data_IF_993556014043
#
_entry.id   IF_993556014043
#
_cell.length_a   1.000
_cell.length_b   1.000
_cell.length_c   1.000
_cell.angle_alpha   90.00
_cell.angle_beta   90.00
_cell.angle_gamma   90.00
#
_symmetry.space_group_name_H-M   'P 1'
#
loop_
_entity.id
_entity.type
_entity.pdbx_description
1 polymer ?
#
# COMPACT_ATOMS: atom_id res chain seq x y z
N UNK A 1 10.97 -16.91 -3.09
CA UNK A 1 10.34 -15.70 -2.54
C UNK A 1 9.22 -15.74 -4.25
N UNK A 2 8.21 -15.69 -3.87
CA UNK A 2 7.09 -15.37 -4.69
C UNK A 2 6.64 -14.02 -5.10
N UNK A 3 7.26 -13.13 -5.82
CA UNK A 3 7.28 -11.87 -6.11
C UNK A 3 6.56 -12.04 -7.50
N UNK A 4 4.87 -12.12 -7.77
CA UNK A 4 4.14 -11.92 -8.76
C UNK A 4 4.47 -10.41 -9.26
N UNK A 5 4.72 -10.43 -10.75
CA UNK A 5 5.26 -8.99 -11.29
C UNK A 5 4.45 -8.93 -12.00
N UNK A 6 3.10 -8.35 -11.50
CA UNK A 6 1.92 -7.78 -12.70
C UNK A 6 2.48 -6.46 -13.43
N UNK A 7 2.79 -7.01 -15.09
CA UNK A 7 3.04 -6.01 -15.73
C UNK A 7 2.02 -6.48 -17.00
N UNK A 8 1.41 -4.98 -17.25
CA UNK A 8 0.42 -4.79 -19.13
C UNK A 8 -0.65 -5.97 -18.86
N UNK A 9 -1.87 -5.70 -17.81
CA UNK A 9 -3.10 -6.08 -17.84
C UNK A 9 -3.65 -4.46 -18.49
N UNK A 10 -4.59 -4.13 -19.59
CA UNK A 10 -5.33 -2.91 -19.79
C UNK A 10 -5.95 -2.78 -18.57
N UNK A 11 -6.04 -2.75 -17.34
CA UNK A 11 -6.59 -3.00 -16.40
C UNK A 11 -6.47 -2.86 -14.87
N UNK A 12 -6.81 -2.76 -14.13
CA UNK A 12 -6.29 -3.10 -12.22
C UNK A 12 -5.00 -4.02 -12.45
N UNK A 13 -4.07 -3.90 -11.68
CA UNK A 13 -2.91 -5.50 -11.50
C UNK A 13 -3.34 -5.99 -10.62
N UNK A 14 -5.03 -6.02 -9.80
CA UNK A 14 -5.51 -7.20 -9.33
C UNK A 14 -7.02 -6.45 -9.24
N UNK A 15 -7.52 -7.25 -9.87
CA UNK A 15 -8.75 -6.86 -10.10
C UNK A 15 -9.69 -8.59 -9.62
N UNK A 16 -11.06 -8.56 -8.88
CA UNK A 16 -11.56 -9.94 -7.73
C UNK A 16 -12.69 -9.75 -8.85
N UNK A 17 -13.09 -8.32 -9.44
CA UNK A 17 -14.68 -8.85 -9.77
C UNK A 17 -14.70 -8.31 -11.06
N UNK A 18 -16.53 -7.78 -11.83
CA UNK A 18 -16.29 -7.53 -13.36
C UNK A 18 -15.18 -6.26 -13.57
N UNK A 19 -14.64 -6.18 -14.57
CA UNK A 19 -13.93 -5.13 -15.41
C UNK A 19 -13.78 -4.14 -14.30
N UNK A 20 -12.92 -3.68 -13.54
CA UNK A 20 -13.05 -2.47 -12.90
C UNK A 20 -12.61 -2.17 -11.48
N UNK A 21 -12.64 -1.53 -10.75
CA UNK A 21 -12.07 -1.26 -9.50
C UNK A 21 -13.51 -1.66 -8.60
N UNK A 22 -13.61 -2.89 -8.02
CA UNK A 22 -14.91 -2.73 -6.69
C UNK A 22 -14.32 -1.59 -5.70
N UNK A 23 -15.76 -1.51 -4.70
CA UNK A 23 -15.81 -0.82 -3.97
C UNK A 23 -15.92 -1.92 -2.33
N UNK A 24 -14.69 -1.35 -1.19
CA UNK A 24 -15.07 -2.31 -0.28
C UNK A 24 -16.38 -2.25 0.46
N UNK A 25 -16.24 -3.67 1.22
CA UNK A 25 -17.70 -3.62 1.58
C UNK A 25 -17.97 -4.29 2.58
N UNK A 26 -19.10 -3.46 3.11
CA UNK A 26 -19.39 -3.57 4.87
C UNK A 26 -19.69 -4.67 5.22
N UNK A 27 -19.84 -5.62 5.24
CA UNK A 27 -20.28 -7.06 4.91
C UNK A 27 -19.64 -7.93 4.95
N UNK A 28 -18.01 -7.88 4.31
CA UNK A 28 -17.61 -8.76 4.19
C UNK A 28 -18.01 -10.14 3.93
N UNK A 29 -18.03 -9.99 2.05
CA UNK A 29 -18.78 -11.13 1.70
C UNK A 29 -17.80 -12.36 1.78
N UNK A 30 -18.54 -13.70 2.14
CA UNK A 30 -17.74 -14.77 2.18
C UNK A 30 -17.45 -15.15 0.55
N UNK A 31 -17.95 -14.80 -0.49
CA UNK A 31 -18.47 -15.09 -1.89
C UNK A 31 -17.75 -14.56 -2.88
N UNK A 32 -17.17 -15.59 -3.94
CA UNK A 32 -16.37 -14.88 -5.57
C UNK A 32 -15.28 -15.20 -5.33
N UNK A 33 -14.53 -14.71 -6.27
CA UNK A 33 -13.51 -14.92 -6.21
C UNK A 33 -12.46 -13.87 -4.92
N UNK A 34 -11.02 -14.55 -4.52
CA UNK A 34 -10.56 -14.51 -3.33
C UNK A 34 -11.42 -13.70 -2.41
N UNK A 35 -12.90 -13.93 -1.91
CA UNK A 35 -13.39 -13.77 -0.74
C UNK A 35 -13.98 -12.70 -0.92
N UNK A 36 -13.89 -11.84 -2.48
CA UNK A 36 -13.42 -10.42 -2.29
C UNK A 36 -13.41 -9.31 -1.19
N UNK A 37 -12.02 -9.83 -1.04
CA UNK A 37 -11.35 -9.13 0.42
C UNK A 37 -10.86 -7.36 -0.03
N UNK A 38 -11.67 -7.16 1.21
CA UNK A 38 -11.54 -5.65 0.62
C UNK A 38 -9.88 -5.60 1.12
N UNK A 39 -10.07 -4.11 0.15
CA UNK A 39 -8.32 -3.49 -0.17
C UNK A 39 -8.15 -2.85 1.69
N UNK A 40 -6.81 -2.63 1.73
CA UNK A 40 -6.53 -1.55 2.53
C UNK A 40 -6.81 0.14 1.61
N UNK A 41 -7.05 1.36 3.04
CA UNK A 41 -6.99 2.44 2.33
C UNK A 41 -5.80 3.30 2.97
N UNK A 42 -4.93 3.56 2.42
CA UNK A 42 -3.67 4.37 2.39
C UNK A 42 -3.91 6.13 2.36
N UNK A 43 -3.32 6.26 3.85
CA UNK A 43 -3.17 7.47 4.62
C UNK A 43 -2.25 8.52 4.08
N UNK A 44 -1.06 8.15 4.25
CA UNK A 44 0.06 9.05 4.10
C UNK A 44 1.28 7.74 4.03
N UNK A 45 1.99 8.63 3.43
CA UNK A 45 3.46 7.95 2.68
C UNK A 45 4.81 8.70 2.81
N UNK A 46 4.83 9.64 4.24
CA UNK A 46 6.47 10.75 3.90
C UNK A 46 7.54 9.68 4.27
N UNK A 47 8.24 9.83 3.40
CA UNK A 47 9.61 9.23 3.44
C UNK A 47 10.71 10.52 3.86
N UNK A 48 12.05 9.77 4.15
CA UNK A 48 13.34 10.12 4.90
C UNK A 48 13.91 9.42 4.50
N UNK A 49 14.92 10.68 3.65
CA UNK A 49 15.89 10.23 3.14
C UNK A 49 15.74 9.38 1.60
N UNK A 50 17.06 9.75 0.37
CA UNK A 50 16.59 9.39 -1.01
C UNK A 50 17.61 7.84 -0.58
N UNK A 51 18.16 7.47 -0.03
CA UNK A 51 19.62 6.13 -0.15
C UNK A 51 19.13 5.57 1.43
N UNK A 52 18.92 4.20 1.30
CA UNK A 52 18.19 3.64 2.49
C UNK A 52 17.95 4.30 3.63
N UNK A 53 16.34 5.05 3.10
CA UNK A 53 15.54 6.17 3.61
C UNK A 53 14.43 5.22 4.27
N UNK A 54 13.57 5.93 5.16
CA UNK A 54 12.58 4.85 5.68
C UNK A 54 10.98 5.82 5.32
N UNK A 55 10.17 4.81 4.25
CA UNK A 55 9.00 5.19 4.04
C UNK A 55 7.96 4.73 5.16
N UNK A 56 6.77 5.55 5.90
CA UNK A 56 6.39 5.59 6.68
C UNK A 56 4.78 5.30 5.97
N UNK A 57 4.37 3.97 6.36
CA UNK A 57 3.02 4.42 5.26
C UNK A 57 2.24 3.98 6.27
N UNK A 58 0.92 4.79 6.27
CA UNK A 58 -0.14 4.92 6.94
C UNK A 58 -1.33 4.43 6.81
N UNK A 59 -2.08 3.40 7.11
CA UNK A 59 -3.59 3.29 6.23
C UNK A 59 -4.70 2.59 7.69
N UNK A 60 -5.72 2.13 7.00
CA UNK A 60 -6.70 1.76 7.66
C UNK A 60 -7.14 0.14 6.83
N UNK A 61 -7.29 -0.53 7.26
CA UNK A 61 -8.13 -2.07 6.49
C UNK A 61 -9.23 -2.27 7.55
N UNK A 62 -10.77 -2.43 7.26
CA UNK A 62 -11.80 -2.99 7.00
C UNK A 62 -11.69 -4.72 6.44
N UNK A 63 -11.90 -5.65 7.48
CA UNK A 63 -12.39 -7.00 6.68
C UNK A 63 -12.61 -7.77 7.82
N UNK A 64 -12.35 -8.83 7.35
CA UNK A 64 -12.89 -10.15 8.77
C UNK A 64 -12.35 -10.01 9.76
N UNK A 65 -13.26 -9.93 11.26
CA UNK A 65 -13.30 -9.87 12.19
C UNK A 65 -12.19 -10.54 12.85
N UNK A 66 -10.90 -10.19 14.36
CA UNK A 66 -10.08 -10.94 14.73
C UNK A 66 -9.21 -11.25 14.08
N UNK A 67 -8.54 -11.35 12.46
CA UNK A 67 -8.27 -11.79 11.79
C UNK A 67 -6.56 -11.32 11.15
N UNK A 68 -5.96 -12.20 10.98
CA UNK A 68 -4.29 -11.68 10.24
C UNK A 68 -4.67 -11.29 9.12
N UNK A 69 -3.53 -10.51 8.70
CA UNK A 69 -3.53 -9.58 7.33
C UNK A 69 -2.49 -9.41 6.55
N UNK A 70 -1.64 -9.73 5.56
CA UNK A 70 -0.47 -9.34 4.91
C UNK A 70 -0.76 -8.16 4.01
N UNK A 71 -0.19 -7.22 4.65
CA UNK A 71 -0.27 -6.08 3.45
C UNK A 71 1.32 -6.12 2.97
N UNK A 72 1.11 -6.16 1.46
CA UNK A 72 1.85 -5.64 0.55
C UNK A 72 2.07 -4.50 -0.11
N UNK A 73 2.99 -3.90 0.17
CA UNK A 73 2.96 -2.12 -0.41
C UNK A 73 4.34 -2.28 -1.65
N UNK A 74 3.39 -1.40 -2.99
CA UNK A 74 4.22 -1.18 -3.86
C UNK A 74 4.30 0.04 -3.58
N UNK A 75 5.35 0.21 -4.95
CA UNK A 75 5.65 1.72 -5.85
C UNK A 75 5.47 1.50 -7.12
N UNK A 76 5.10 2.55 -7.47
CA UNK A 76 4.88 2.81 -9.07
C UNK A 76 5.47 4.69 -8.81
N UNK A 77 6.16 5.26 -9.89
CA UNK A 77 6.03 6.58 -10.39
C UNK A 77 4.89 7.18 -11.00
N UNK A 78 3.81 6.94 -11.13
CA UNK A 78 2.54 7.53 -11.38
C UNK A 78 1.24 6.87 -11.02
N UNK A 79 0.47 7.04 -10.67
CA UNK A 79 -0.67 6.24 -10.25
C UNK A 79 -1.14 5.25 -11.57
N UNK A 80 -2.22 4.95 -11.35
CA UNK A 80 -2.96 4.13 -12.78
C UNK A 80 -3.78 5.00 -13.37
N UNK A 81 -3.72 5.17 -14.56
CA UNK A 81 -4.38 6.42 -15.48
C UNK A 81 -5.68 5.55 -15.87
N UNK A 82 -5.79 4.26 -15.73
CA UNK A 82 -6.68 3.40 -16.68
C UNK A 82 -7.66 3.28 -15.29
N UNK A 83 -7.16 3.20 -14.25
CA UNK A 83 -8.23 3.02 -12.66
C UNK A 83 -8.16 3.81 -12.17
N UNK A 84 -8.83 5.35 -11.84
CA UNK A 84 -9.05 6.26 -11.56
C UNK A 84 -8.98 6.32 -9.80
N UNK A 85 -7.61 7.55 -9.63
CA UNK A 85 -7.42 6.59 -7.63
C UNK A 85 -6.76 5.62 -7.37
N UNK A 86 -6.31 4.43 -8.58
CA UNK A 86 -5.93 3.22 -7.91
C UNK A 86 -4.14 3.72 -8.23
N UNK A 87 -3.82 2.72 -7.02
CA UNK A 87 -2.57 2.68 -7.58
C UNK A 87 -1.60 1.58 -8.34
N UNK A 88 -0.46 1.50 -8.78
CA UNK A 88 -0.02 0.04 -9.38
C UNK A 88 1.18 -0.48 -8.64
N UNK A 89 1.20 -2.01 -9.27
CA UNK A 89 1.75 -2.70 -8.07
C UNK A 89 3.48 -2.75 -9.28
N UNK A 90 3.72 -2.28 -9.31
CA UNK A 90 4.68 -2.04 -10.42
C UNK A 90 6.46 -2.94 -9.76
N UNK A 91 6.45 -2.19 -8.43
CA UNK A 91 7.64 -2.21 -7.69
C UNK A 91 7.05 -2.90 -6.35
N UNK A 92 7.78 -3.91 -5.74
CA UNK A 92 7.30 -4.56 -4.44
C UNK A 92 8.29 -3.67 -3.91
N UNK A 93 7.62 -3.30 -2.69
CA UNK A 93 8.16 -1.69 -1.77
C UNK A 93 8.53 -2.71 -0.41
N UNK A 94 7.40 -3.15 0.01
CA UNK A 94 7.79 -4.02 1.60
C UNK A 94 6.54 -4.55 2.31
N UNK A 95 6.51 -4.99 2.93
CA UNK A 95 4.79 -6.20 3.59
C UNK A 95 5.17 -6.05 5.20
N UNK A 96 3.87 -6.13 5.78
CA UNK A 96 3.73 -6.06 6.76
C UNK A 96 2.91 -6.52 7.45
N UNK A 97 2.19 -7.20 8.30
CA UNK A 97 0.78 -7.66 9.05
C UNK A 97 0.64 -6.79 9.75
N UNK A 98 -1.02 -7.08 10.00
CA UNK A 98 -1.90 -6.27 10.49
C UNK A 98 -3.09 -6.99 11.06
N UNK A 99 -3.40 -7.07 12.13
CA UNK A 99 -4.86 -7.85 12.68
C UNK A 99 -5.96 -6.73 12.94
N UNK A 100 -6.91 -7.25 12.45
CA UNK A 100 -8.67 -6.63 12.43
C UNK A 100 -8.47 -7.12 14.45
N UNK A 101 -9.77 -6.04 14.72
CA UNK A 101 -10.31 -5.91 16.25
C UNK A 101 -11.79 -6.87 15.51
N UNK A 102 -12.35 -7.40 17.11
CA UNK A 102 -13.61 -7.79 16.88
C UNK A 102 -14.66 -7.55 16.18
N UNK A 103 -14.31 -5.80 15.52
CA UNK A 103 -15.29 -5.32 14.67
C UNK A 103 -15.07 -5.36 13.25
N UNK A 104 -13.55 -5.85 12.68
CA UNK A 104 -13.55 -6.19 11.72
C UNK A 104 -12.12 -5.13 11.70
N UNK A 105 -12.07 -3.93 12.14
CA UNK A 105 -11.28 -2.61 11.94
C UNK A 105 -9.63 -3.02 12.22
N UNK A 106 -8.85 -2.78 11.30
CA UNK A 106 -6.97 -2.33 11.71
C UNK A 106 -7.16 -0.91 11.85
N UNK A 107 -5.81 -0.48 12.10
CA UNK A 107 -5.39 1.13 11.80
C UNK A 107 -3.89 0.23 11.57
N UNK A 108 -3.16 1.06 10.39
CA UNK A 108 -1.53 0.82 11.14
C UNK A 108 -0.65 1.67 10.32
N UNK A 109 0.62 1.85 11.07
CA UNK A 109 1.42 2.86 10.77
C UNK A 109 2.75 1.89 10.54
N UNK A 110 3.43 2.01 8.91
CA UNK A 110 4.50 0.54 8.76
C UNK A 110 5.81 1.72 8.15
N UNK A 111 7.69 1.35 9.21
CA UNK A 111 8.26 1.78 8.70
C UNK A 111 8.97 0.88 8.02
N UNK A 112 8.96 1.50 6.31
CA UNK A 112 9.45 0.72 5.41
C UNK A 112 10.87 1.20 4.60
N UNK A 113 11.82 -0.46 4.35
CA UNK A 113 13.17 0.38 4.17
C UNK A 113 13.16 0.53 2.40
N UNK A 114 13.56 1.82 2.24
CA UNK A 114 13.21 1.99 0.54
C UNK A 114 14.59 1.15 -0.17
N UNK A 115 13.93 0.04 -0.77
CA UNK A 115 14.69 -1.27 -1.24
C UNK A 115 15.28 -0.80 -2.29
N UNK A 116 15.33 0.28 -2.80
CA UNK A 116 16.47 0.98 -4.21
C UNK A 116 17.39 2.42 -3.52
N UNK A 117 18.74 2.16 -3.95
CA UNK A 117 19.19 3.71 -3.65
C UNK A 117 19.07 4.70 -4.93
N UNK A 118 18.71 5.77 -4.28
CA UNK A 118 18.21 6.74 -5.67
C UNK A 118 17.20 6.69 -6.37
N UNK A 119 15.86 5.81 -5.73
CA UNK A 119 14.69 6.03 -5.97
C UNK A 119 13.86 7.15 -5.78
N UNK A 120 13.53 8.08 -6.60
CA UNK A 120 12.71 9.35 -6.81
C UNK A 120 11.60 9.21 -6.12
N UNK A 121 10.59 10.24 -5.52
CA UNK A 121 9.71 9.99 -4.85
C UNK A 121 8.71 10.31 -6.26
N UNK A 122 7.39 9.30 -5.20
CA UNK A 122 7.01 8.48 -6.44
C UNK A 122 5.50 8.27 -5.39
N UNK A 123 4.63 7.29 -5.93
CA UNK A 123 3.20 7.01 -5.25
C UNK A 123 3.27 5.50 -5.02
N UNK A 124 2.71 5.32 -3.93
CA UNK A 124 2.58 3.54 -3.08
C UNK A 124 1.03 3.48 -2.98
N UNK A 125 0.77 2.02 -3.15
CA UNK A 125 -0.46 1.32 -2.99
C UNK A 125 -0.08 0.29 -2.27
N UNK A 126 -1.24 -0.50 -1.84
CA UNK A 126 -1.15 -2.08 -0.99
C UNK A 126 -1.97 -2.81 -1.54
N UNK A 127 -2.00 -3.75 -1.33
CA UNK A 127 -3.02 -5.34 -1.27
C UNK A 127 -2.74 -5.73 0.08
N UNK A 128 -4.15 -6.36 0.70
CA UNK A 128 -4.05 -7.35 1.63
C UNK A 128 -4.21 -8.72 1.47
N UNK A 129 -3.77 -10.00 1.99
CA UNK A 129 -3.85 -10.74 1.40
C UNK A 129 -4.16 -11.57 3.33
N UNK A 130 -5.32 -12.31 3.06
CA UNK A 130 -5.60 -13.10 4.52
C UNK A 130 -4.94 -14.49 4.53
N UNK A 131 -5.02 -14.95 5.74
CA UNK A 131 -4.05 -16.38 6.00
C UNK A 131 -4.34 -17.55 5.29
N UNK A 132 -5.71 -17.30 4.62
CA UNK A 132 -5.95 -18.53 3.60
C UNK A 132 -5.60 -17.46 2.09
N UNK A 133 -4.87 -16.93 2.12
CA UNK A 133 -4.37 -16.52 0.57
C UNK A 133 -5.06 -15.46 -0.29
N UNK A 134 -6.36 -15.39 0.38
CA UNK A 134 -7.40 -14.48 -0.38
C UNK A 134 -6.72 -13.36 -0.86
N UNK A 135 -6.80 -12.49 -1.79
CA UNK A 135 -5.97 -11.42 -1.72
C UNK A 135 -6.80 -10.56 -2.49
N UNK A 136 -6.82 -9.17 -1.90
CA UNK A 136 -7.86 -7.75 -1.92
C UNK A 136 -7.34 -7.39 -3.57
N UNK A 137 -8.18 -6.44 -4.20
CA UNK A 137 -7.37 -5.63 -5.02
C UNK A 137 -6.49 -4.54 -4.84
N UNK A 138 -6.00 -3.92 -5.33
CA UNK A 138 -5.02 -2.81 -5.48
C UNK A 138 -5.70 -1.63 -4.55
N UNK A 139 -5.17 -0.83 -3.75
CA UNK A 139 -5.61 0.14 -3.07
C UNK A 139 -5.33 1.13 -3.39
N UNK A 140 -5.84 2.63 -2.98
CA UNK A 140 -5.92 3.97 -3.41
C UNK A 140 -4.00 4.17 -4.12
N UNK A 141 -4.20 5.07 -4.59
CA UNK A 141 -2.82 5.57 -4.47
C UNK A 141 -2.71 7.04 -3.73
N UNK A 142 -1.11 6.68 -3.15
CA UNK A 142 -0.99 7.88 -2.25
C UNK A 142 0.41 8.41 -2.72
N UNK A 143 1.02 9.63 -2.63
CA UNK A 143 1.69 10.45 -3.28
C UNK A 143 2.91 9.64 -2.07
N UNK A 144 3.80 9.86 -2.18
CA UNK A 144 4.97 9.83 -1.15
C UNK A 144 5.15 11.41 -0.81
N UNK A 145 5.61 12.00 0.07
CA UNK A 145 6.16 12.96 0.30
C UNK A 145 7.24 12.96 1.60
N UNK A 146 8.29 13.89 0.76
CA UNK A 146 9.67 13.88 1.30
C UNK A 146 9.52 14.73 2.94
N UNK A 147 9.72 13.97 4.05
CA UNK A 147 10.14 14.33 5.30
C UNK A 147 11.51 15.31 5.70
N UNK A 148 12.03 16.03 5.17
CA UNK A 148 13.07 16.45 5.33
C UNK A 148 13.38 16.74 7.01
N UNK A 149 14.10 16.09 7.65
CA UNK A 149 14.80 16.24 9.05
C UNK A 149 14.59 17.81 8.46
N UNK A 150 14.57 19.12 9.42
CA UNK A 150 15.12 20.47 9.24
C UNK A 150 16.38 20.10 9.13
N UNK A 151 17.07 20.63 8.03
CA UNK A 151 18.31 20.71 7.41
C UNK A 151 19.13 21.11 8.36
N UNK A 152 20.07 20.38 9.14
CA UNK A 152 20.81 21.09 9.97
C UNK A 152 22.00 21.94 9.61
N UNK A 153 21.45 22.32 8.07
CA UNK A 153 22.85 23.13 7.55
C UNK A 153 22.74 24.37 7.78
N UNK A 154 21.72 24.62 8.34
CA UNK A 154 22.01 26.18 9.42
C UNK A 154 22.44 26.07 10.59
N UNK A 155 23.42 25.85 11.11
CA UNK A 155 24.44 26.19 11.94
C UNK A 155 25.26 27.21 11.38
N UNK A 156 25.37 27.97 10.46
CA UNK A 156 26.19 28.97 10.48
C UNK A 156 25.38 29.68 11.38
N UNK A 157 26.58 29.92 12.22
CA UNK A 157 26.57 30.98 13.22
C UNK A 157 28.37 30.92 13.19
N UNK A 158 28.47 32.27 12.10
CA UNK A 158 30.34 32.62 12.41
C UNK A 158 30.05 33.35 13.55
N UNK A 159 31.01 32.88 14.51
CA UNK A 159 31.44 33.28 15.68
C UNK A 159 32.98 33.47 15.87
#
# INVERSE_FOLDING_TARGET
>A
MLANRMASNGALDIDLAAAGASANQASNPASGPNQLQNYPQLSSAPRSGANNGTSTVSGSLHSAPSSAYRIDVYYALTCDDTAPGRGRADFFFGRSTVNTNAAGDASFSFNLTVPFTGLPLGVVAATATSASGDTSEICNCIAEVSSSLPDLMFRNGFE
#
